data_IF_792501652001
#
_entry.id   IF_792501652001
#
_cell.length_a   1.000
_cell.length_b   1.000
_cell.length_c   1.000
_cell.angle_alpha   90.00
_cell.angle_beta   90.00
_cell.angle_gamma   90.00
#
_symmetry.space_group_name_H-M   'P 1'
#
loop_
_entity.id
_entity.type
_entity.pdbx_description
1 polymer ?
#
# COMPACT_ATOMS: atom_id res chain seq x y z
N UNK A 1 -11.67 26.32 -3.53
CA UNK A 1 -12.54 25.44 -4.07
C UNK A 1 -11.53 23.56 -4.93
N UNK A 2 -10.38 23.19 -3.81
CA UNK A 2 -9.64 22.16 -3.82
C UNK A 2 -9.77 21.36 -3.22
N UNK A 3 -10.62 20.88 -2.34
CA UNK A 3 -10.37 19.83 -0.74
C UNK A 3 -10.79 18.47 -1.61
N UNK A 4 -11.67 18.20 -2.27
CA UNK A 4 -12.14 17.07 -3.22
C UNK A 4 -11.37 16.84 -3.97
N UNK A 5 -10.77 17.39 -4.64
CA UNK A 5 -9.51 16.66 -5.71
C UNK A 5 -8.19 16.08 -4.39
N UNK A 6 -8.13 16.42 -3.13
CA UNK A 6 -6.99 15.95 -2.28
C UNK A 6 -7.48 14.51 -1.83
N UNK A 7 -8.35 14.66 -1.73
CA UNK A 7 -8.85 13.16 -1.50
C UNK A 7 -9.06 12.21 -2.43
N UNK A 8 -9.39 12.30 -3.65
CA UNK A 8 -8.84 11.77 -4.66
C UNK A 8 -7.78 11.47 -5.02
N UNK A 9 -6.50 11.84 -4.60
CA UNK A 9 -5.41 11.61 -4.63
C UNK A 9 -4.82 10.76 -3.88
N UNK A 10 -5.37 10.49 -2.58
CA UNK A 10 -4.82 9.50 -1.62
C UNK A 10 -5.80 8.26 -1.46
N UNK A 11 -7.09 8.40 -2.05
CA UNK A 11 -7.29 6.97 -2.58
C UNK A 11 -6.86 6.42 -3.83
N UNK A 12 -6.42 7.14 -4.63
CA UNK A 12 -5.94 6.81 -5.81
C UNK A 12 -4.39 6.25 -5.71
N UNK A 13 -3.58 7.18 -4.84
CA UNK A 13 -2.27 6.37 -3.91
C UNK A 13 -2.60 5.37 -3.45
N UNK A 14 -3.36 5.11 -3.20
CA UNK A 14 -3.35 3.95 -1.62
C UNK A 14 -3.95 2.76 -2.79
N UNK A 15 -4.62 2.67 -3.98
CA UNK A 15 -4.45 1.65 -5.02
C UNK A 15 -3.43 0.98 -5.85
N UNK A 16 -2.93 2.13 -6.14
CA UNK A 16 -1.65 2.07 -6.71
C UNK A 16 -0.12 1.80 -5.90
N UNK A 17 -0.44 1.93 -4.28
CA UNK A 17 0.56 1.22 -3.76
C UNK A 17 0.13 -0.30 -3.73
N UNK A 18 -1.35 -0.78 -3.36
CA UNK A 18 -1.79 -1.90 -3.48
C UNK A 18 -1.51 -2.91 -4.86
N UNK A 19 -1.53 -2.47 -5.71
CA UNK A 19 -1.22 -3.00 -6.89
C UNK A 19 0.17 -3.21 -7.42
N UNK A 20 1.10 -2.17 -7.28
CA UNK A 20 2.38 -2.03 -6.99
C UNK A 20 3.28 -3.66 -5.91
N UNK A 21 2.38 -3.76 -4.50
CA UNK A 21 2.71 -4.93 -3.92
C UNK A 21 2.39 -6.31 -4.75
N UNK A 22 1.39 -6.17 -5.02
CA UNK A 22 0.26 -7.25 -5.67
C UNK A 22 1.52 -7.73 -6.55
N UNK A 23 1.78 -7.01 -7.81
CA UNK A 23 2.50 -7.05 -9.05
C UNK A 23 3.50 -7.52 -8.85
N UNK A 24 4.37 -6.90 -7.83
CA UNK A 24 5.70 -7.40 -7.59
C UNK A 24 5.96 -8.96 -6.66
N UNK A 25 5.09 -9.13 -5.53
CA UNK A 25 4.73 -10.38 -5.00
C UNK A 25 4.23 -11.46 -6.04
N UNK A 26 3.19 -11.22 -6.51
CA UNK A 26 2.69 -12.26 -7.63
C UNK A 26 3.45 -13.05 -8.86
N UNK A 27 4.47 -11.85 -9.20
CA UNK A 27 5.83 -12.28 -10.07
C UNK A 27 6.82 -13.54 -9.33
N UNK A 28 6.60 -13.59 -7.83
CA UNK A 28 7.29 -14.35 -6.94
C UNK A 28 6.79 -15.90 -6.65
N UNK A 29 5.24 -16.00 -6.97
CA UNK A 29 4.57 -16.78 -6.28
C UNK A 29 4.78 -18.49 -6.23
N UNK A 30 6.06 -18.74 -7.25
CA UNK A 30 6.39 -20.40 -7.96
C UNK A 30 7.67 -20.59 -7.08
N UNK A 31 8.24 -20.11 -6.44
CA UNK A 31 9.45 -20.22 -5.54
C UNK A 31 9.72 -20.12 -4.11
N UNK A 32 9.67 -21.07 -3.10
CA UNK A 32 9.92 -21.38 -1.79
C UNK A 32 10.36 -20.14 -0.97
N UNK A 33 9.62 -20.61 0.19
CA UNK A 33 9.10 -19.38 1.46
C UNK A 33 10.65 -18.79 1.72
N UNK A 34 11.14 -19.43 1.67
CA UNK A 34 13.01 -18.46 2.68
C UNK A 34 13.19 -17.16 1.50
N UNK A 35 12.90 -17.69 0.64
CA UNK A 35 13.60 -16.47 -0.28
C UNK A 35 12.23 -15.16 -0.67
N UNK A 36 10.99 -15.63 -0.61
CA UNK A 36 9.64 -14.59 -0.50
C UNK A 36 9.81 -13.49 0.53
N UNK A 37 10.41 -14.36 1.82
CA UNK A 37 10.23 -13.30 2.74
C UNK A 37 11.59 -12.28 2.67
N UNK A 38 12.67 -12.33 2.29
CA UNK A 38 13.92 -11.36 2.02
C UNK A 38 13.33 -10.21 0.62
N UNK A 39 12.70 -11.00 -0.02
CA UNK A 39 12.01 -10.51 -1.37
C UNK A 39 11.29 -9.24 -0.90
N UNK A 40 10.30 -9.77 -0.19
CA UNK A 40 8.93 -9.27 0.43
C UNK A 40 9.29 -8.02 1.55
N UNK A 41 10.55 -8.08 2.41
CA UNK A 41 11.24 -6.88 2.85
C UNK A 41 11.64 -5.87 1.84
N UNK A 42 12.28 -6.32 1.04
CA UNK A 42 12.99 -5.69 -0.42
C UNK A 42 11.56 -4.52 -1.05
N UNK A 43 10.23 -5.27 -0.97
CA UNK A 43 9.31 -4.59 -1.54
C UNK A 43 8.74 -3.63 -0.94
N UNK A 44 8.50 -4.19 0.27
CA UNK A 44 8.57 -3.21 1.26
C UNK A 44 9.12 -2.12 1.88
N UNK A 45 10.61 -2.24 1.88
CA UNK A 45 11.23 -0.59 1.50
C UNK A 45 11.35 0.17 0.37
N UNK A 46 11.04 -0.63 -0.80
CA UNK A 46 10.53 0.38 -2.03
C UNK A 46 8.99 0.70 -2.48
N UNK A 47 8.09 0.50 -1.66
CA UNK A 47 6.96 1.00 -0.73
C UNK A 47 6.85 1.88 -0.08
N UNK A 48 7.94 1.71 1.09
CA UNK A 48 7.98 3.04 2.24
C UNK A 48 8.84 3.81 1.43
N UNK A 49 9.48 4.33 0.65
CA UNK A 49 9.85 5.41 -0.34
C UNK A 49 8.76 5.97 -0.78
N UNK A 50 8.37 5.05 -1.50
CA UNK A 50 6.37 6.04 -2.33
C UNK A 50 5.66 6.54 -1.40
N UNK A 51 5.73 5.79 0.07
CA UNK A 51 4.94 6.73 1.25
C UNK A 51 5.35 7.71 1.27
N UNK A 52 6.61 7.97 2.05
CA UNK A 52 7.32 8.83 2.22
C UNK A 52 7.31 9.97 1.15
N UNK A 53 8.02 9.75 -0.02
CA UNK A 53 7.23 10.55 -0.75
C UNK A 53 6.35 11.17 -1.49
N UNK A 54 5.00 10.06 -1.06
CA UNK A 54 3.74 10.86 -1.28
C UNK A 54 3.62 11.72 -0.17
N UNK A 55 3.84 11.65 0.97
CA UNK A 55 3.95 12.19 2.82
C UNK A 55 4.64 13.68 1.96
N UNK A 56 5.63 13.92 1.49
CA UNK A 56 6.72 14.82 1.38
C UNK A 56 5.62 16.15 0.18
N UNK A 57 5.21 15.46 -0.76
CA UNK A 57 4.15 16.29 -1.65
C UNK A 57 2.72 16.64 -1.04
N UNK A 58 1.97 15.40 -0.31
CA UNK A 58 0.55 15.74 -0.07
C UNK A 58 0.75 15.71 1.56
N UNK A 59 0.10 16.41 2.35
CA UNK A 59 -0.38 16.78 3.38
C UNK A 59 -1.27 16.12 3.82
N UNK A 60 -1.11 14.64 4.55
CA UNK A 60 -2.18 13.73 4.88
C UNK A 60 -3.02 14.06 6.47
N UNK A 61 -3.97 14.70 6.68
CA UNK A 61 -5.07 14.77 7.75
C UNK A 61 -5.67 12.99 8.03
N UNK A 62 -6.45 13.20 9.25
CA UNK A 62 -6.92 11.84 9.45
C UNK A 62 -8.09 11.80 8.49
N UNK A 63 -8.36 12.32 7.94
CA UNK A 63 -9.66 11.63 6.63
C UNK A 63 -8.99 11.25 5.51
N UNK A 64 -8.01 11.37 5.08
CA UNK A 64 -7.17 11.20 3.99
C UNK A 64 -6.15 9.77 4.77
N UNK A 65 -5.98 10.04 5.69
CA UNK A 65 -4.82 8.88 5.80
C UNK A 65 -5.87 7.30 5.84
N UNK A 66 -6.83 7.87 6.39
CA UNK A 66 -7.99 6.68 6.46
C UNK A 66 -8.54 6.30 4.96
N UNK A 67 -9.18 7.18 4.35
CA UNK A 67 -9.26 6.86 2.47
C UNK A 67 -8.21 6.27 2.18
N UNK A 68 -7.20 7.07 2.04
CA UNK A 68 -5.98 6.06 1.94
C UNK A 68 -5.64 4.76 1.98
N UNK A 69 -5.73 4.57 3.31
CA UNK A 69 -5.75 2.67 4.25
C UNK A 69 -6.73 2.28 3.77
N UNK A 70 -7.97 2.73 3.27
CA UNK A 70 -9.02 2.05 2.96
C UNK A 70 -8.86 1.47 1.83
N UNK A 71 -8.75 2.65 0.54
CA UNK A 71 -8.51 2.41 -0.73
C UNK A 71 -7.17 1.02 -0.91
N UNK A 72 -6.47 1.24 -0.11
CA UNK A 72 -5.36 0.57 -0.43
C UNK A 72 -5.69 -0.80 0.33
N UNK A 73 -6.38 -1.11 1.35
CA UNK A 73 -7.24 -2.25 1.66
C UNK A 73 -7.89 -3.27 0.73
N UNK A 74 -8.51 -1.97 0.27
CA UNK A 74 -9.70 -2.85 -0.87
C UNK A 74 -9.19 -3.44 -1.94
N UNK A 75 -8.15 -2.72 -2.21
CA UNK A 75 -6.96 -3.21 -3.86
C UNK A 75 -6.31 -3.97 -3.61
N UNK A 76 -6.00 -4.67 -2.03
CA UNK A 76 -5.26 -5.95 -2.13
C UNK A 76 -6.08 -6.76 -1.90
N UNK A 77 -7.54 -6.71 -1.21
CA UNK A 77 -8.68 -8.31 -0.88
C UNK A 77 -8.96 -8.02 -2.58
N UNK A 78 -8.92 -7.23 -3.69
CA UNK A 78 -9.85 -7.55 -4.58
C UNK A 78 -8.71 -7.97 -5.64
N UNK A 79 -7.24 -7.61 -5.02
CA UNK A 79 -6.35 -8.36 -5.69
C UNK A 79 -5.75 -9.89 -5.52
N UNK A 80 -7.07 -10.49 -4.43
CA UNK A 80 -6.94 -11.70 -3.81
C UNK A 80 -5.32 -12.13 -2.56
N UNK A 81 -5.64 -10.71 -2.51
CA UNK A 81 -4.50 -11.05 -1.18
C UNK A 81 -4.81 -11.92 0.20
N UNK A 82 -4.16 -12.78 0.36
CA UNK A 82 -4.80 -13.28 1.34
C UNK A 82 -4.92 -12.59 3.01
N UNK A 83 -6.15 -13.26 3.59
CA UNK A 83 -6.45 -12.10 5.09
C UNK A 83 -5.37 -12.00 5.83
N UNK A 84 -4.59 -13.09 6.28
CA UNK A 84 -3.25 -12.49 7.27
C UNK A 84 -2.72 -11.65 6.68
N UNK A 85 -2.23 -11.96 5.12
CA UNK A 85 -1.00 -10.95 4.21
C UNK A 85 -1.41 -9.23 4.21
N UNK A 86 -3.37 -9.56 4.35
CA UNK A 86 -3.93 -8.34 4.35
C UNK A 86 -3.96 -7.48 5.60
N UNK A 87 -4.11 -7.77 6.51
CA UNK A 87 -3.95 -7.13 7.57
C UNK A 87 -2.60 -6.72 7.72
N UNK A 88 -1.75 -7.30 7.62
CA UNK A 88 -0.27 -6.72 7.86
C UNK A 88 0.40 -5.87 7.07
N UNK A 89 0.29 -5.90 5.64
CA UNK A 89 0.47 -4.76 4.83
C UNK A 89 -0.58 -3.45 5.23
N UNK A 90 -1.81 -3.62 5.55
CA UNK A 90 -2.49 -2.61 5.94
C UNK A 90 -2.15 -1.91 7.35
N UNK A 91 -1.61 -2.61 8.47
CA UNK A 91 -1.17 -2.38 9.77
C UNK A 91 0.00 -1.19 9.31
N UNK A 92 1.29 -2.51 8.54
CA UNK A 92 2.18 -1.84 8.09
C UNK A 92 1.77 -0.54 7.60
N UNK A 93 1.35 -0.21 6.69
CA UNK A 93 0.86 1.16 5.60
C UNK A 93 0.54 2.49 7.17
N UNK A 94 -0.50 2.26 7.66
CA UNK A 94 -1.33 2.42 8.94
C UNK A 94 -0.60 3.41 9.50
N UNK A 95 0.82 2.75 10.25
CA UNK A 95 1.82 3.04 11.13
C UNK A 95 2.96 4.00 10.26
N UNK A 96 3.00 4.51 8.88
CA UNK A 96 3.50 5.44 8.24
C UNK A 96 2.79 6.04 7.78
N UNK A 97 1.68 6.38 7.67
CA UNK A 97 1.02 8.12 7.46
C UNK A 97 0.57 8.96 8.13
#
# INVERSE_FOLDING_TARGET
MFKWFATAEAERFGKELAQFILAELSGSARKREAKFAVRAEKILIRADLRVREFRAREPLNFYKKSKLANAFLWALKDGGCDEAYLTELTDWLTIRL
#
